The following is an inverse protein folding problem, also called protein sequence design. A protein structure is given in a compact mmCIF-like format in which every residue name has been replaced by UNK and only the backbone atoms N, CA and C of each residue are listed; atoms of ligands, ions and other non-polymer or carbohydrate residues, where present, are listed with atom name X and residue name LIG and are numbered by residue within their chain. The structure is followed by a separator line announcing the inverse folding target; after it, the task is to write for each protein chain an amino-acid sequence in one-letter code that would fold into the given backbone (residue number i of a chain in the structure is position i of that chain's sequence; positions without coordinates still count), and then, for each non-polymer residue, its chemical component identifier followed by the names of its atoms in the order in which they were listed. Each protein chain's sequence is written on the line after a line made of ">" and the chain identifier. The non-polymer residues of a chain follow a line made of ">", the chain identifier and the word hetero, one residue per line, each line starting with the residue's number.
data_IF_127304493655
#
_entry.id   IF_127304493655
#
_cell.length_a   1.000
_cell.length_b   1.000
_cell.length_c   1.000
_cell.angle_alpha   90.00
_cell.angle_beta   90.00
_cell.angle_gamma   90.00
#
_symmetry.space_group_name_H-M   'P 1'
#
loop_
_entity.id
_entity.type
_entity.pdbx_description
1 polymer ?
#
# COMPACT_ATOMS: atom_id res chain seq x y z
N UNK A 1 -5.77 10.78 -48.84
CA UNK A 1 -5.74 12.12 -49.87
C UNK A 1 -5.47 13.49 -49.37
N UNK A 2 -4.29 14.33 -49.55
CA UNK A 2 -4.38 15.39 -49.77
C UNK A 2 -4.74 16.53 -49.83
N UNK A 3 -5.25 17.37 -49.12
CA UNK A 3 -5.86 19.04 -48.95
C UNK A 3 -4.88 20.12 -48.92
N UNK A 4 -4.15 21.05 -49.65
CA UNK A 4 -3.40 21.87 -50.23
C UNK A 4 -3.77 23.22 -49.97
N UNK A 5 -3.14 24.03 -49.97
CA UNK A 5 -3.21 25.81 -50.13
C UNK A 5 -4.34 27.12 -49.71
N UNK A 6 -4.23 27.62 -49.69
CA UNK A 6 -3.39 28.94 -49.61
C UNK A 6 -3.49 30.25 -48.68
N UNK A 7 -2.48 31.20 -48.64
CA UNK A 7 -2.63 32.87 -48.33
C UNK A 7 -2.91 33.14 -46.99
N UNK A 8 -1.62 33.44 -46.65
CA UNK A 8 -1.31 34.83 -46.76
C UNK A 8 -1.71 36.46 -45.97
N UNK A 9 -1.50 36.57 -44.79
CA UNK A 9 -1.94 37.81 -44.14
C UNK A 9 -1.02 38.22 -43.29
N UNK A 10 -0.41 38.96 -43.96
CA UNK A 10 0.93 39.84 -42.94
C UNK A 10 0.37 40.97 -42.39
N UNK A 11 0.76 40.97 -40.98
CA UNK A 11 0.63 42.04 -39.64
C UNK A 11 1.84 42.40 -38.94
N UNK A 12 2.88 42.97 -39.17
CA UNK A 12 3.27 43.77 -38.14
C UNK A 12 4.14 43.52 -37.30
N UNK A 13 5.58 43.15 -37.02
CA UNK A 13 6.14 43.63 -35.82
C UNK A 13 5.61 44.61 -34.40
N UNK A 14 5.80 43.93 -33.17
CA UNK A 14 6.19 44.53 -32.39
C UNK A 14 7.25 44.01 -31.76
N UNK A 15 8.30 44.88 -31.98
CA UNK A 15 9.69 44.50 -30.73
C UNK A 15 9.99 44.61 -29.78
N UNK A 16 9.60 43.61 -28.45
CA UNK A 16 10.08 44.33 -27.34
C UNK A 16 11.11 43.57 -27.19
N UNK A 17 12.44 44.61 -26.75
CA UNK A 17 13.68 44.28 -26.25
C UNK A 17 13.73 43.90 -24.64
N UNK A 18 13.59 42.30 -24.59
CA UNK A 18 14.24 42.07 -23.15
C UNK A 18 15.26 41.05 -23.36
N UNK A 19 16.16 41.65 -22.35
CA UNK A 19 17.41 41.26 -22.24
C UNK A 19 17.50 40.00 -21.12
N UNK A 20 18.11 39.56 -20.86
CA UNK A 20 18.54 38.49 -19.98
C UNK A 20 17.65 37.24 -19.28
N UNK A 21 17.38 36.28 -19.64
CA UNK A 21 18.33 35.17 -18.98
C UNK A 21 18.12 33.70 -19.76
N UNK A 22 19.44 32.80 -19.72
CA UNK A 22 19.85 32.17 -20.24
C UNK A 22 18.67 30.77 -20.70
N UNK A 23 19.25 30.41 -21.60
CA UNK A 23 18.58 29.03 -22.56
C UNK A 23 18.55 28.02 -21.13
N UNK A 24 17.80 27.58 -20.63
CA UNK A 24 17.79 26.72 -19.93
C UNK A 24 17.21 25.52 -19.69
N UNK A 25 17.93 24.89 -21.42
CA UNK A 25 18.01 23.09 -21.82
C UNK A 25 16.19 22.88 -21.06
N UNK A 26 15.33 22.69 -21.68
CA UNK A 26 14.46 22.06 -21.23
C UNK A 26 14.61 20.17 -21.36
N UNK A 27 15.53 20.00 -20.52
CA UNK A 27 15.58 18.44 -20.15
C UNK A 27 13.78 18.10 -19.96
N UNK A 28 13.16 17.25 -20.60
CA UNK A 28 12.37 16.65 -20.54
C UNK A 28 11.84 16.85 -19.45
N UNK A 29 10.55 16.43 -18.30
CA UNK A 29 10.63 16.00 -17.35
C UNK A 29 9.91 14.31 -17.92
N UNK A 30 10.98 13.97 -17.83
CA UNK A 30 10.75 12.46 -17.62
C UNK A 30 9.55 12.29 -16.36
N UNK A 31 8.79 11.47 -16.88
CA UNK A 31 7.68 11.22 -16.09
C UNK A 31 8.14 10.64 -14.77
N UNK A 32 8.03 11.55 -13.62
CA UNK A 32 8.56 11.44 -12.53
C UNK A 32 7.43 9.76 -12.20
N UNK A 33 7.78 8.76 -12.17
CA UNK A 33 7.54 7.56 -11.67
C UNK A 33 6.95 7.98 -9.82
N UNK A 34 6.17 8.41 -9.75
CA UNK A 34 5.57 8.54 -8.51
C UNK A 34 5.71 7.30 -7.74
N UNK A 35 6.78 7.19 -6.98
CA UNK A 35 6.89 6.26 -6.47
C UNK A 35 5.17 5.49 -5.81
N UNK A 36 4.76 4.55 -6.16
CA UNK A 36 3.43 4.14 -5.26
C UNK A 36 3.42 4.11 -4.11
N UNK A 37 2.53 4.08 -3.01
CA UNK A 37 2.95 4.46 -1.73
C UNK A 37 2.50 2.90 -1.11
N UNK A 38 2.94 2.81 -0.53
CA UNK A 38 2.03 1.83 0.54
C UNK A 38 1.31 2.04 1.02
N UNK A 39 -0.36 1.09 1.10
CA UNK A 39 -1.44 1.33 1.99
C UNK A 39 -0.90 0.61 3.53
N UNK A 40 -1.31 1.16 4.16
CA UNK A 40 -0.57 1.39 5.77
C UNK A 40 -1.89 1.20 6.26
N UNK A 41 -1.62 0.13 7.71
CA UNK A 41 -3.29 -0.77 8.23
C UNK A 41 -2.32 -0.42 9.69
N UNK A 42 -2.88 0.22 10.91
CA UNK A 42 -2.18 -0.31 12.31
C UNK A 42 -3.24 -0.50 13.25
N UNK A 43 -3.08 -1.28 14.58
CA UNK A 43 -3.32 -1.01 15.57
C UNK A 43 -2.94 -2.22 16.47
N UNK A 44 -3.52 -2.11 17.71
CA UNK A 44 -3.01 -2.66 18.41
C UNK A 44 -4.04 -3.91 19.14
N UNK A 45 -3.05 -5.31 18.93
CA UNK A 45 -3.69 -6.06 19.25
C UNK A 45 -3.40 -6.75 20.42
N UNK A 46 -4.61 -7.43 21.56
CA UNK A 46 -4.81 -8.14 22.52
C UNK A 46 -2.99 -8.96 22.75
N UNK A 47 -2.48 -8.60 24.08
CA UNK A 47 -1.14 -9.48 24.56
C UNK A 47 -1.76 -10.30 25.52
N UNK A 48 -0.61 -11.21 26.11
CA UNK A 48 -1.50 -12.42 27.45
C UNK A 48 -0.40 -11.77 28.12
N UNK A 49 0.90 -11.38 27.85
CA UNK A 49 2.03 -11.15 28.71
C UNK A 49 2.23 -9.91 28.79
N UNK A 50 1.38 -8.73 28.14
CA UNK A 50 2.33 -7.28 27.86
C UNK A 50 1.23 -6.69 27.63
N UNK A 51 0.63 -5.33 27.43
CA UNK A 51 -0.07 -4.72 27.75
C UNK A 51 -0.76 -4.50 26.14
N UNK A 52 -0.18 -5.06 25.08
CA UNK A 52 -0.10 -4.82 23.63
C UNK A 52 0.74 -4.88 22.47
N UNK A 53 0.26 -5.67 21.42
CA UNK A 53 1.14 -5.75 20.28
C UNK A 53 0.78 -4.52 19.68
N UNK A 54 1.59 -3.85 19.30
CA UNK A 54 1.40 -2.85 18.41
C UNK A 54 1.38 -3.14 16.71
N UNK A 55 0.70 -3.45 15.94
CA UNK A 55 1.13 -3.80 14.53
C UNK A 55 0.55 -2.86 13.68
N UNK A 56 1.39 -3.07 12.71
CA UNK A 56 1.51 -2.23 11.31
C UNK A 56 1.64 -3.05 9.89
N UNK A 57 0.86 -3.22 9.05
CA UNK A 57 0.96 -3.94 8.09
C UNK A 57 1.14 -2.99 6.95
N UNK A 58 2.59 -2.90 5.93
CA UNK A 58 2.25 -1.90 4.49
C UNK A 58 2.14 -2.36 3.80
N UNK A 59 1.38 -2.60 2.63
CA UNK A 59 0.73 -3.16 1.50
C UNK A 59 1.12 -2.66 0.50
N UNK A 60 2.29 -2.97 -0.03
CA UNK A 60 2.51 -2.63 -1.75
C UNK A 60 1.72 -2.88 -2.97
N UNK A 61 1.59 -2.03 -3.99
CA UNK A 61 0.64 -3.00 -5.11
C UNK A 61 -0.97 -2.53 -4.67
N UNK A 62 -1.67 -2.72 -4.82
CA UNK A 62 -3.33 -2.83 -5.00
C UNK A 62 -3.64 -4.79 -5.20
N UNK A 63 -4.76 -4.77 -5.21
CA UNK A 63 -5.72 -5.88 -5.59
C UNK A 63 -5.75 -6.40 -6.58
N UNK A 64 -5.26 -5.42 -7.95
CA UNK A 64 -5.49 -5.32 -9.19
C UNK A 64 -3.92 -5.94 -10.14
N UNK A 65 -2.98 -5.18 -9.31
CA UNK A 65 -1.49 -5.61 -9.47
C UNK A 65 -0.97 -6.90 -9.51
N UNK A 66 0.46 -6.76 -9.88
CA UNK A 66 0.71 -8.23 -10.48
C UNK A 66 1.45 -9.08 -9.19
N UNK A 67 1.71 -10.19 -9.05
CA UNK A 67 2.18 -10.79 -7.46
C UNK A 67 3.04 -10.30 -7.55
N UNK A 68 3.97 -9.91 -8.01
CA UNK A 68 5.51 -9.92 -8.24
C UNK A 68 5.38 -7.85 -7.70
N UNK A 69 4.44 -7.26 -7.63
CA UNK A 69 4.43 -5.95 -7.52
C UNK A 69 3.69 -6.05 -5.56
N UNK A 70 2.80 -6.86 -5.63
CA UNK A 70 2.42 -7.39 -4.14
C UNK A 70 3.27 -7.97 -2.96
N UNK A 71 4.16 -6.55 -2.53
CA UNK A 71 5.23 -7.04 -1.53
C UNK A 71 4.26 -6.26 -0.45
N UNK A 72 4.67 -6.69 1.04
CA UNK A 72 4.26 -6.64 2.30
C UNK A 72 5.32 -6.12 3.16
N UNK A 73 5.39 -5.69 4.16
CA UNK A 73 6.09 -5.61 5.21
C UNK A 73 4.89 -5.29 6.55
N UNK A 74 5.50 -5.96 7.79
CA UNK A 74 4.75 -5.88 9.15
C UNK A 74 5.87 -5.73 9.89
N UNK A 75 5.82 -4.71 10.97
CA UNK A 75 5.91 -4.61 12.04
C UNK A 75 4.97 -4.95 13.41
N UNK A 76 5.76 -5.73 14.03
CA UNK A 76 5.22 -6.05 15.72
C UNK A 76 5.85 -5.35 16.94
N UNK A 77 5.32 -4.97 17.29
CA UNK A 77 6.10 -4.15 18.59
C UNK A 77 4.92 -4.40 20.22
N UNK A 78 5.89 -5.11 21.04
CA UNK A 78 5.36 -5.87 22.21
C UNK A 78 5.54 -4.58 23.33
N UNK A 79 4.41 -3.38 23.69
CA UNK A 79 4.13 -2.83 24.39
C UNK A 79 4.52 -3.42 26.30
N UNK A 80 5.69 -2.94 26.68
CA UNK A 80 5.81 -3.19 28.09
C UNK A 80 6.11 -4.71 28.70
N UNK A 81 6.32 -5.54 27.49
CA UNK A 81 6.70 -7.07 27.42
C UNK A 81 7.92 -7.40 28.82
N UNK A 82 7.83 -7.86 29.65
CA UNK A 82 8.71 -8.25 31.19
C UNK A 82 10.18 -8.28 30.12
N UNK A 83 10.48 -8.74 29.26
CA UNK A 83 11.76 -9.26 28.55
C UNK A 83 12.01 -8.25 27.57
N UNK A 84 11.28 -7.20 27.30
CA UNK A 84 11.33 -6.42 26.38
C UNK A 84 12.21 -6.99 25.23
N UNK A 85 11.28 -7.81 24.11
CA UNK A 85 12.15 -8.29 23.31
C UNK A 85 12.24 -6.83 22.08
N UNK A 86 13.19 -7.49 20.92
CA UNK A 86 12.92 -6.17 19.84
C UNK A 86 11.95 -6.68 19.23
N UNK A 87 11.30 -5.45 18.41
CA UNK A 87 10.34 -5.16 17.86
C UNK A 87 10.87 -6.44 16.36
N UNK A 88 9.83 -7.18 15.82
CA UNK A 88 9.61 -8.21 15.11
C UNK A 88 9.21 -7.65 13.76
N UNK A 89 10.34 -7.68 12.61
CA UNK A 89 9.68 -7.32 11.05
C UNK A 89 9.46 -8.82 10.42
N UNK A 90 8.68 -8.49 9.83
CA UNK A 90 8.51 -9.96 8.51
C UNK A 90 8.18 -9.09 7.23
N UNK A 91 9.04 -9.16 5.92
CA UNK A 91 8.42 -9.13 4.53
C UNK A 91 8.71 -10.08 4.04
N UNK A 92 7.26 -9.91 2.62
CA UNK A 92 7.23 -11.02 1.74
C UNK A 92 6.31 -10.75 0.47
N UNK A 93 5.41 -11.68 0.10
CA UNK A 93 4.63 -11.16 -0.88
C UNK A 93 3.04 -11.04 -0.38
N UNK A 94 2.02 -10.37 -0.48
CA UNK A 94 0.51 -10.81 -0.53
C UNK A 94 -0.19 -11.26 -1.61
N UNK A 95 -1.21 -12.34 -0.93
CA UNK A 95 -2.23 -12.40 -2.34
C UNK A 95 -3.72 -12.10 -1.61
N UNK A 96 -4.62 -12.04 -2.90
CA UNK A 96 -6.08 -12.44 -2.27
C UNK A 96 -6.62 -13.30 -2.49
N UNK A 97 -7.11 -13.76 -1.53
CA UNK A 97 -7.95 -15.14 -1.44
C UNK A 97 -9.69 -14.48 -1.59
N UNK A 98 -9.77 -15.17 -2.22
CA UNK A 98 -11.63 -15.09 -2.25
C UNK A 98 -12.39 -16.11 -1.36
N UNK A 99 -13.24 -15.37 -0.27
CA UNK A 99 -14.01 -16.60 0.16
C UNK A 99 -13.52 -16.52 1.73
N UNK A 100 -14.36 -17.43 2.75
CA UNK A 100 -14.35 -17.68 3.82
C UNK A 100 -15.33 -18.52 4.25
N UNK A 101 -15.03 -19.72 4.98
CA UNK A 101 -15.73 -20.68 5.71
C UNK A 101 -17.70 -20.27 5.68
N UNK A 102 -17.71 -19.17 5.61
CA UNK A 102 -19.01 -18.49 6.81
C UNK A 102 -19.51 -17.20 5.53
N UNK A 103 -18.75 -17.08 4.72
CA UNK A 103 -18.65 -15.85 3.97
C UNK A 103 -17.90 -15.90 2.41
N UNK A 104 -18.89 -16.40 1.29
CA UNK A 104 -17.66 -16.92 0.27
C UNK A 104 -17.43 -15.69 -0.45
N UNK A 105 -18.76 -14.75 0.02
CA UNK A 105 -17.94 -13.10 -1.00
C UNK A 105 -16.61 -12.04 0.02
N UNK A 106 -16.17 -12.63 0.99
CA UNK A 106 -15.23 -11.99 1.71
C UNK A 106 -14.18 -12.25 0.74
N UNK A 107 -13.42 -10.75 0.97
CA UNK A 107 -11.94 -10.72 0.66
C UNK A 107 -10.59 -11.08 1.68
N UNK A 108 -10.02 -11.80 1.21
CA UNK A 108 -8.93 -12.29 2.31
C UNK A 108 -7.54 -11.79 1.87
N UNK A 109 -6.58 -11.04 3.22
CA UNK A 109 -5.12 -11.09 2.38
C UNK A 109 -4.22 -11.92 2.95
N UNK A 110 -3.42 -12.85 2.31
CA UNK A 110 -2.52 -13.85 2.57
C UNK A 110 -1.60 -13.21 2.63
N UNK A 111 -0.87 -12.68 3.73
CA UNK A 111 0.75 -12.68 3.59
C UNK A 111 1.61 -13.09 4.17
N UNK A 112 2.27 -13.84 3.13
CA UNK A 112 3.52 -14.73 2.86
C UNK A 112 4.70 -14.22 3.02
N UNK A 113 5.60 -14.45 4.01
CA UNK A 113 7.18 -14.25 4.25
C UNK A 113 8.10 -14.52 3.71
N UNK A 114 8.65 -14.26 3.35
CA UNK A 114 10.15 -14.57 2.46
C UNK A 114 11.11 -15.85 3.31
N UNK A 115 10.83 -15.49 4.64
CA UNK A 115 11.89 -16.19 5.70
C UNK A 115 11.18 -16.82 6.79
N UNK A 116 11.78 -16.98 7.82
CA UNK A 116 10.88 -17.67 8.98
C UNK A 116 9.86 -16.72 9.53
N UNK A 117 8.69 -16.81 10.06
CA UNK A 117 7.57 -16.55 10.46
C UNK A 117 5.84 -17.43 9.77
N UNK A 118 5.25 -16.76 10.43
CA UNK A 118 3.70 -17.94 10.17
C UNK A 118 3.28 -16.69 8.72
N UNK A 119 2.58 -17.59 8.37
CA UNK A 119 1.55 -16.67 7.12
C UNK A 119 0.36 -16.06 7.75
N UNK A 120 0.49 -14.83 8.01
CA UNK A 120 -0.88 -14.12 8.50
C UNK A 120 -1.70 -13.80 7.66
N UNK A 121 -3.49 -13.60 7.99
CA UNK A 121 -4.81 -13.65 7.15
C UNK A 121 -5.56 -12.83 7.67
N UNK A 122 -5.72 -11.78 6.66
CA UNK A 122 -6.51 -10.88 7.07
C UNK A 122 -7.97 -10.44 6.45
N UNK A 123 -8.97 -10.73 7.34
CA UNK A 123 -10.11 -10.49 5.93
C UNK A 123 -10.53 -8.59 6.16
N UNK A 124 -10.63 -8.63 5.30
CA UNK A 124 -10.98 -7.09 4.79
C UNK A 124 -12.91 -6.74 4.99
N UNK A 125 -12.57 -5.84 5.87
CA UNK A 125 -14.02 -6.24 6.55
C UNK A 125 -14.63 -4.41 5.55
N UNK A 126 -13.88 -3.69 5.22
CA UNK A 126 -14.20 -2.91 4.46
C UNK A 126 -12.63 -1.77 3.83
N UNK A 127 -13.06 -0.87 3.09
CA UNK A 127 -11.63 -0.29 2.72
C UNK A 127 -10.89 0.30 3.71
N UNK A 128 -11.18 0.22 4.87
CA UNK A 128 -10.35 1.05 6.28
C UNK A 128 -9.64 0.11 7.02
N UNK A 129 -10.43 -0.96 6.82
CA UNK A 129 -10.69 -2.29 8.34
C UNK A 129 -9.74 -3.52 7.58
N UNK A 130 -8.63 -3.91 8.04
CA UNK A 130 -8.66 -5.70 8.17
C UNK A 130 -9.07 -6.08 9.53
N UNK A 131 -9.40 -7.23 9.62
CA UNK A 131 -9.11 -8.27 10.99
C UNK A 131 -8.56 -9.28 10.21
N UNK A 132 -7.96 -9.13 11.20
CA UNK A 132 -6.94 -11.08 11.72
C UNK A 132 -7.68 -12.26 12.17
N UNK A 133 -7.42 -13.26 11.23
CA UNK A 133 -8.34 -14.51 11.28
C UNK A 133 -6.98 -15.58 11.27
N UNK A 134 -8.22 -16.88 11.44
CA UNK A 134 -7.43 -18.14 11.44
C UNK A 134 -7.13 -18.27 10.73
N UNK A 135 -5.99 -19.56 10.28
CA UNK A 135 -5.05 -20.03 9.61
C UNK A 135 -6.19 -21.09 8.34
N UNK A 136 -7.30 -21.41 9.21
CA UNK A 136 -8.60 -21.85 8.51
C UNK A 136 -9.51 -21.06 7.72
N UNK A 137 -8.99 -19.96 7.65
CA UNK A 137 -9.84 -18.43 7.70
C UNK A 137 -11.49 -18.08 8.16
N UNK A 138 -11.28 -18.36 9.19
CA UNK A 138 -12.17 -18.43 9.95
C UNK A 138 -12.18 -17.18 11.03
N UNK A 139 -12.83 -16.08 11.40
CA UNK A 139 -12.76 -15.46 12.59
C UNK A 139 -12.77 -16.02 13.89
N UNK A 140 -11.70 -14.99 14.65
CA UNK A 140 -11.76 -14.99 16.09
C UNK A 140 -13.28 -14.50 16.90
N UNK A 141 -13.28 -15.05 17.63
CA UNK A 141 -14.87 -15.07 18.96
C UNK A 141 -14.78 -13.69 19.45
N UNK A 142 -13.46 -12.61 19.18
CA UNK A 142 -13.52 -11.54 19.47
C UNK A 142 -12.56 -10.97 18.74
N UNK A 143 -12.74 -11.11 17.30
CA UNK A 143 -12.18 -10.45 16.44
C UNK A 143 -11.90 -8.88 15.97
N UNK A 144 -13.14 -8.08 16.56
CA UNK A 144 -13.00 -6.89 16.90
C UNK A 144 -11.96 -6.58 17.31
N UNK A 145 -11.05 -6.87 18.36
CA UNK A 145 -10.13 -6.66 18.72
C UNK A 145 -8.69 -6.90 18.31
N UNK A 146 -9.12 -7.68 16.85
CA UNK A 146 -7.66 -7.84 16.15
C UNK A 146 -8.06 -7.22 14.96
N UNK A 147 -8.54 -5.87 15.02
CA UNK A 147 -8.64 -5.00 13.82
C UNK A 147 -7.57 -4.12 13.53
N UNK A 148 -7.39 -4.16 12.38
CA UNK A 148 -5.92 -2.94 11.68
C UNK A 148 -7.46 -1.77 11.06
N UNK A 149 -6.85 -0.71 11.29
CA UNK A 149 -7.28 0.56 10.77
C UNK A 149 -6.03 1.41 9.50
N UNK A 150 -6.79 1.50 8.16
CA UNK A 150 -6.24 2.10 7.60
C UNK A 150 -5.71 3.47 7.91
N UNK A 151 -4.26 3.99 7.36
CA UNK A 151 -3.89 5.35 7.87
C UNK A 151 -3.88 6.33 6.89
N UNK A 152 -4.26 7.37 7.13
CA UNK A 152 -4.07 8.28 6.10
C UNK A 152 -2.85 8.80 5.60
#
# INVERSE_FOLDING_TARGET
>A
MQIRTLLAGSAMLAVLAGCAAGTSQQGQPGASEQAEQPTVYSGTLPCRSCDGIDLEVQLMGDEDATADERTFELQAEYRNHPENPPAEEYNGQWDVIDGTAKDPEATVYELTPNGEGQIYYFQKLDANTLELIDPQLRRFENGETLRLQRQQ
#
